data_IF_923629928902
#
_entry.id   IF_923629928902
#
_cell.length_a   1.000
_cell.length_b   1.000
_cell.length_c   1.000
_cell.angle_alpha   90.00
_cell.angle_beta   90.00
_cell.angle_gamma   90.00
#
_symmetry.space_group_name_H-M   'P 1'
#
loop_
_entity.id
_entity.type
_entity.pdbx_description
1 polymer ?
#
# COMPACT_ATOMS: atom_id res chain seq x y z
N UNK A 1 31.16 -24.42 -1.87
CA UNK A 1 31.07 -22.95 -1.91
C UNK A 1 30.07 -22.52 -3.08
N UNK A 2 29.83 -22.79 -4.28
CA UNK A 2 28.82 -22.41 -5.41
C UNK A 2 26.91 -23.21 -4.97
N UNK A 3 26.89 -24.37 -4.42
CA UNK A 3 25.63 -24.82 -3.84
C UNK A 3 24.93 -23.78 -2.63
N UNK A 4 25.81 -23.90 -1.74
CA UNK A 4 25.43 -22.57 -0.43
C UNK A 4 24.94 -21.58 -1.01
N UNK A 5 25.73 -20.75 -1.93
CA UNK A 5 25.63 -18.98 -2.52
C UNK A 5 24.24 -19.61 -3.47
N UNK A 6 23.83 -20.48 -4.39
CA UNK A 6 22.46 -20.17 -5.05
C UNK A 6 21.44 -20.78 -4.38
N UNK A 7 21.50 -21.78 -3.20
CA UNK A 7 20.68 -21.71 -2.33
C UNK A 7 20.03 -20.79 -0.86
N UNK A 8 21.08 -19.90 -0.83
CA UNK A 8 20.86 -18.78 -0.58
C UNK A 8 20.21 -17.36 -1.40
N UNK A 9 20.53 -17.32 -2.35
CA UNK A 9 19.72 -16.25 -3.19
C UNK A 9 18.88 -17.11 -3.65
N UNK A 10 18.43 -18.29 -4.08
CA UNK A 10 16.61 -18.52 -3.92
C UNK A 10 16.20 -18.37 -2.96
N UNK A 11 16.23 -18.23 -1.48
CA UNK A 11 16.15 -18.47 -0.42
C UNK A 11 15.73 -16.77 -0.12
N UNK A 12 16.93 -15.64 -0.43
CA UNK A 12 16.85 -14.58 -0.46
C UNK A 12 15.86 -13.82 -1.30
N UNK A 13 16.04 -14.24 -2.51
CA UNK A 13 14.96 -14.03 -3.57
C UNK A 13 13.35 -14.52 -3.12
N UNK A 14 13.53 -15.68 -2.91
CA UNK A 14 12.04 -16.22 -2.30
C UNK A 14 11.79 -15.29 -0.97
N UNK A 15 12.26 -14.21 -0.46
CA UNK A 15 12.22 -14.19 0.78
C UNK A 15 11.63 -12.77 0.70
N UNK A 16 12.18 -11.70 0.05
CA UNK A 16 12.59 -10.06 -0.53
C UNK A 16 11.30 -10.31 -1.44
N UNK A 17 10.79 -11.06 -2.44
CA UNK A 17 9.68 -11.14 -3.26
C UNK A 17 8.12 -10.87 -2.12
N UNK A 18 8.71 -12.23 -0.99
CA UNK A 18 7.19 -11.42 -0.44
C UNK A 18 6.71 -10.34 0.27
N UNK A 19 7.98 -9.41 0.21
CA UNK A 19 7.85 -8.10 0.93
C UNK A 19 7.31 -6.78 -0.40
N UNK A 20 6.81 -7.72 -1.60
CA UNK A 20 6.08 -6.67 -2.65
C UNK A 20 5.17 -6.55 -2.58
N UNK A 21 4.20 -6.60 -1.27
CA UNK A 21 2.80 -6.20 -1.23
C UNK A 21 1.95 -5.95 -1.94
N UNK A 22 1.40 -7.09 -2.67
CA UNK A 22 0.33 -7.49 -4.01
C UNK A 22 -0.94 -7.88 -3.06
N UNK A 23 -2.21 -7.29 -3.58
CA UNK A 23 -3.37 -8.14 -3.44
C UNK A 23 -3.72 -9.51 -3.61
N UNK A 24 -4.00 -9.41 -4.90
CA UNK A 24 -4.22 -10.52 -6.01
C UNK A 24 -3.66 -11.80 -6.85
N UNK A 25 -1.90 -11.17 -6.30
CA UNK A 25 -0.78 -11.86 -7.12
C UNK A 25 0.20 -12.39 -6.12
N UNK A 26 0.65 -13.27 -6.87
CA UNK A 26 1.69 -13.98 -6.34
C UNK A 26 3.29 -13.16 -6.20
N UNK A 27 3.63 -12.88 -4.69
CA UNK A 27 4.58 -12.12 -4.79
C UNK A 27 5.83 -12.57 -5.50
N UNK A 28 6.25 -13.85 -5.41
CA UNK A 28 7.56 -14.23 -6.18
C UNK A 28 7.30 -14.45 -7.92
N UNK A 29 6.27 -14.12 -8.49
CA UNK A 29 5.96 -13.95 -9.93
C UNK A 29 6.33 -12.99 -10.43
N UNK A 30 5.96 -12.01 -9.30
CA UNK A 30 6.53 -10.53 -9.54
C UNK A 30 7.98 -10.63 -9.70
N UNK A 31 8.39 -10.87 -8.13
CA UNK A 31 9.73 -10.73 -7.97
C UNK A 31 10.35 -11.30 -9.81
N UNK A 32 10.12 -12.32 -10.28
CA UNK A 32 11.28 -12.90 -11.50
C UNK A 32 10.90 -11.84 -12.40
N UNK A 33 9.64 -11.63 -12.62
CA UNK A 33 9.69 -10.13 -13.69
C UNK A 33 10.54 -9.36 -13.75
N UNK A 34 10.49 -8.87 -12.23
CA UNK A 34 11.62 -7.38 -12.02
C UNK A 34 13.01 -8.05 -12.16
N UNK A 35 13.24 -8.95 -11.92
CA UNK A 35 14.53 -9.92 -11.83
C UNK A 35 14.96 -10.05 -13.32
N UNK A 36 14.29 -10.28 -13.99
CA UNK A 36 14.23 -10.54 -16.03
C UNK A 36 14.55 -8.63 -16.23
N UNK A 37 13.57 -8.35 -15.91
CA UNK A 37 13.27 -6.85 -16.34
C UNK A 37 15.25 -5.89 -15.92
N UNK A 38 15.81 -6.31 -14.77
CA UNK A 38 17.07 -5.68 -14.45
C UNK A 38 18.39 -6.14 -15.54
N UNK A 39 18.20 -7.64 -15.80
CA UNK A 39 19.06 -8.11 -16.44
C UNK A 39 19.06 -8.28 -17.64
N UNK A 40 18.08 -7.71 -18.84
CA UNK A 40 17.99 -7.71 -19.84
C UNK A 40 18.83 -7.04 -20.68
N UNK A 41 19.42 -6.13 -20.58
CA UNK A 41 20.47 -5.39 -21.07
C UNK A 41 21.56 -4.29 -20.00
N UNK A 42 22.27 -3.66 -20.49
CA UNK A 42 23.02 -2.34 -19.83
C UNK A 42 22.49 -1.17 -20.22
N UNK A 43 21.56 -1.07 -20.64
CA UNK A 43 20.13 0.00 -20.81
C UNK A 43 20.44 0.78 -19.83
N UNK A 44 20.61 1.96 -19.70
CA UNK A 44 19.76 2.91 -18.19
C UNK A 44 18.63 2.46 -17.52
N UNK A 45 17.74 2.10 -18.55
CA UNK A 45 16.25 1.77 -17.58
C UNK A 45 16.92 0.38 -17.10
N UNK A 46 17.17 -0.70 -17.29
CA UNK A 46 17.84 -1.95 -16.80
C UNK A 46 18.63 -1.70 -15.77
N UNK A 47 19.63 -0.14 -15.83
CA UNK A 47 20.61 -0.33 -14.37
C UNK A 47 19.97 0.19 -13.31
N UNK A 48 18.41 1.09 -13.75
CA UNK A 48 17.58 1.84 -13.40
C UNK A 48 17.10 0.42 -12.23
N UNK A 49 16.39 -0.61 -12.87
CA UNK A 49 15.59 -1.69 -12.18
C UNK A 49 16.93 -2.37 -11.05
N UNK A 50 17.49 -2.47 -11.61
CA UNK A 50 19.15 -3.22 -10.97
C UNK A 50 19.21 -2.32 -9.53
N UNK A 51 19.50 -1.20 -9.66
CA UNK A 51 19.89 -0.57 -8.66
C UNK A 51 18.66 -0.52 -7.50
N UNK A 52 17.73 -0.35 -7.93
CA UNK A 52 16.56 -0.31 -7.34
C UNK A 52 16.24 -1.55 -6.69
N UNK A 53 15.83 -2.44 -7.30
CA UNK A 53 16.39 -3.79 -6.43
C UNK A 53 17.12 -3.88 -5.66
N UNK A 54 18.40 -3.67 -5.93
CA UNK A 54 19.63 -3.74 -4.93
C UNK A 54 19.46 -2.98 -3.35
N UNK A 55 19.34 -1.81 -3.75
CA UNK A 55 18.67 -0.88 -2.47
C UNK A 55 17.48 -1.62 -2.05
N UNK A 56 16.57 -2.08 -2.21
CA UNK A 56 15.13 -2.85 -1.69
C UNK A 56 15.19 -4.11 -1.10
N UNK A 57 16.66 -4.91 -1.48
CA UNK A 57 17.35 -6.17 -0.95
C UNK A 57 18.14 -5.59 -0.17
N UNK A 58 19.24 -4.95 0.07
CA UNK A 58 19.54 -4.07 0.68
C UNK A 58 19.14 -3.68 2.75
N UNK A 59 18.26 -2.88 1.86
CA UNK A 59 17.06 -2.67 3.29
C UNK A 59 16.32 -3.90 4.26
N UNK A 60 15.75 -4.75 3.15
CA UNK A 60 14.88 -5.63 3.11
C UNK A 60 16.04 -6.84 4.13
N UNK A 61 17.39 -7.17 3.93
CA UNK A 61 18.08 -7.98 5.00
C UNK A 61 18.93 -7.50 5.87
N UNK A 62 19.35 -5.68 5.89
CA UNK A 62 20.20 -5.68 6.69
C UNK A 62 20.04 -4.31 7.23
N UNK A 63 18.38 -3.38 7.15
CA UNK A 63 17.57 -2.58 7.53
C UNK A 63 18.43 -1.14 6.70
N UNK A 64 18.34 0.10 7.13
CA UNK A 64 19.00 1.05 6.51
C UNK A 64 20.32 1.31 6.73
N UNK A 65 20.83 1.13 5.64
CA UNK A 65 22.65 1.02 5.33
C UNK A 65 22.55 2.26 4.61
N UNK A 66 24.42 2.91 4.28
CA UNK A 66 24.69 3.77 3.87
C UNK A 66 24.57 3.05 1.97
N UNK A 67 25.01 1.95 2.26
CA UNK A 67 24.97 1.18 0.90
C UNK A 67 23.36 1.50 -0.11
N UNK A 68 22.87 0.95 0.85
CA UNK A 68 21.13 0.55 0.59
C UNK A 68 20.81 2.08 -0.07
N UNK A 69 20.97 3.28 0.67
CA UNK A 69 20.69 4.46 0.31
C UNK A 69 22.06 5.28 -1.32
N UNK A 70 23.13 4.66 -1.32
CA UNK A 70 23.59 4.51 -2.67
C UNK A 70 23.09 4.14 -3.82
N UNK A 71 22.65 2.79 -3.61
CA UNK A 71 22.06 2.36 -5.12
C UNK A 71 20.52 2.98 -5.04
N UNK A 72 19.91 3.51 -4.01
CA UNK A 72 18.54 4.54 -4.35
C UNK A 72 18.85 5.56 -5.50
N UNK A 73 19.95 6.24 -4.62
CA UNK A 73 20.65 7.06 -5.43
C UNK A 73 21.32 6.51 -6.83
N UNK A 74 21.80 5.73 -6.77
CA UNK A 74 22.49 5.42 -8.35
C UNK A 74 20.93 5.16 -9.21
N UNK A 75 19.99 4.15 -9.06
CA UNK A 75 18.83 3.98 -9.32
C UNK A 75 18.25 5.23 -10.21
N UNK A 76 17.77 6.39 -8.97
CA UNK A 76 17.63 7.50 -9.47
C UNK A 76 18.32 8.37 -10.71
N UNK A 77 19.59 8.61 -10.48
CA UNK A 77 20.99 8.83 -11.98
C UNK A 77 20.58 7.82 -13.13
N UNK A 78 20.22 6.80 -12.99
CA UNK A 78 19.67 5.72 -13.72
C UNK A 78 18.32 5.93 -15.48
N UNK A 79 17.55 6.27 -14.35
CA UNK A 79 16.61 6.89 -14.63
C UNK A 79 16.45 7.97 -14.89
N UNK A 80 17.04 9.05 -14.23
CA UNK A 80 17.32 10.60 -15.57
C UNK A 80 17.78 10.11 -16.37
N UNK A 81 19.39 9.48 -16.60
CA UNK A 81 20.05 9.22 -17.95
C UNK A 81 18.68 8.26 -18.98
N UNK A 82 18.26 7.90 -18.58
CA UNK A 82 17.10 7.21 -19.06
C UNK A 82 15.95 7.87 -20.34
N UNK A 83 16.04 8.91 -19.25
CA UNK A 83 14.65 9.82 -19.27
C UNK A 83 15.02 10.40 -21.09
N UNK A 84 16.45 10.99 -20.97
CA UNK A 84 16.60 11.64 -22.25
C UNK A 84 16.49 10.95 -23.35
N UNK A 85 16.26 9.63 -23.47
CA UNK A 85 16.19 8.58 -24.55
C UNK A 85 14.74 8.38 -25.16
N UNK A 86 14.68 7.65 -26.12
CA UNK A 86 13.00 7.12 -27.08
C UNK A 86 13.08 5.82 -25.74
N UNK A 87 12.15 6.09 -25.08
CA UNK A 87 11.46 5.15 -24.30
C UNK A 87 10.35 3.75 -25.03
N UNK A 88 10.40 3.29 -25.02
CA UNK A 88 9.78 1.79 -25.83
C UNK A 88 9.25 1.32 -24.95
N UNK A 89 8.38 -0.05 -25.14
CA UNK A 89 7.35 -0.67 -24.00
C UNK A 89 8.28 -0.80 -23.06
N UNK A 90 9.61 -1.83 -23.70
CA UNK A 90 9.93 -2.28 -22.42
C UNK A 90 10.94 -1.59 -21.46
N UNK A 91 11.19 -0.21 -21.99
CA UNK A 91 11.95 0.93 -21.26
C UNK A 91 10.67 1.43 -20.17
N UNK A 92 9.81 1.36 -20.63
CA UNK A 92 9.04 2.33 -19.86
C UNK A 92 8.19 1.43 -18.60
N UNK A 93 8.22 0.03 -18.92
CA UNK A 93 7.73 -0.79 -17.86
C UNK A 93 8.99 -1.26 -16.82
N UNK A 94 10.41 -1.09 -17.54
CA UNK A 94 11.54 -0.92 -16.34
C UNK A 94 11.54 0.51 -15.84
N UNK A 95 11.00 1.38 -16.36
CA UNK A 95 10.76 2.85 -15.02
C UNK A 95 9.94 2.72 -14.59
N UNK A 96 8.79 1.79 -14.25
CA UNK A 96 7.70 1.61 -13.74
C UNK A 96 7.83 0.69 -12.67
N UNK A 97 8.86 -0.28 -12.87
CA UNK A 97 9.65 -1.87 -11.64
C UNK A 97 10.59 -0.81 -11.07
N UNK A 98 11.09 0.31 -11.71
CA UNK A 98 12.30 1.03 -11.21
C UNK A 98 11.70 1.66 -9.74
N UNK A 99 11.03 2.42 -10.32
CA UNK A 99 10.17 3.60 -9.40
C UNK A 99 9.40 2.85 -8.32
N UNK A 100 8.52 1.75 -8.72
CA UNK A 100 8.21 0.78 -7.61
C UNK A 100 8.81 0.42 -6.38
N UNK A 101 10.24 -0.07 -6.88
CA UNK A 101 11.11 -0.72 -5.85
C UNK A 101 11.93 0.58 -5.00
N UNK A 102 11.60 1.77 -5.55
CA UNK A 102 12.11 2.93 -4.84
C UNK A 102 11.10 3.19 -3.64
N UNK A 103 9.54 3.50 -4.46
CA UNK A 103 8.37 3.18 -3.41
C UNK A 103 8.48 2.60 -1.83
N UNK A 104 8.81 1.27 -2.55
CA UNK A 104 8.69 0.11 -1.71
C UNK A 104 10.07 0.67 -0.65
N UNK A 105 11.32 1.11 -1.24
CA UNK A 105 11.97 1.13 -0.30
C UNK A 105 11.62 1.86 0.65
N UNK A 106 11.41 3.22 0.45
CA UNK A 106 10.90 4.22 1.06
C UNK A 106 9.73 3.67 2.31
N UNK A 107 8.79 2.59 1.77
CA UNK A 107 7.96 1.97 2.82
C UNK A 107 8.61 1.65 3.91
N UNK A 108 9.62 0.59 3.62
CA UNK A 108 10.19 -0.20 4.26
C UNK A 108 11.15 0.50 5.46
N UNK A 109 11.84 1.57 5.18
CA UNK A 109 12.77 2.10 5.74
C UNK A 109 11.84 2.69 6.89
N UNK A 110 10.68 2.88 7.04
CA UNK A 110 9.69 3.42 8.31
C UNK A 110 10.40 5.14 8.66
N UNK A 111 10.92 5.60 7.51
CA UNK A 111 11.21 7.46 7.83
C UNK A 111 10.22 7.59 8.13
N UNK A 112 9.68 7.66 9.32
CA UNK A 112 8.62 9.06 9.04
C UNK A 112 8.81 10.93 8.57
N UNK A 113 9.82 10.72 8.02
CA UNK A 113 10.79 12.11 7.79
C UNK A 113 10.41 12.30 6.23
N UNK A 114 10.11 11.34 5.60
CA UNK A 114 9.83 11.52 3.57
C UNK A 114 8.47 11.13 3.41
N UNK A 115 8.11 11.92 2.84
CA UNK A 115 6.67 11.56 2.36
C UNK A 115 7.28 11.27 0.49
N UNK A 116 8.37 11.05 0.17
CA UNK A 116 9.02 10.47 -0.82
C UNK A 116 8.43 9.59 -1.64
N UNK A 117 8.08 8.46 -0.81
CA UNK A 117 7.62 7.26 -1.53
C UNK A 117 5.79 7.52 -2.67
N UNK A 118 5.62 8.83 -2.21
CA UNK A 118 4.34 9.17 -2.77
C UNK A 118 4.91 10.00 -4.20
N UNK A 119 6.28 10.44 -4.40
CA UNK A 119 6.93 11.26 -5.65
C UNK A 119 7.36 10.04 -6.65
N UNK A 120 7.69 8.67 -6.53
CA UNK A 120 7.63 7.24 -7.12
C UNK A 120 6.56 6.91 -7.90
N UNK A 121 5.46 6.81 -6.52
CA UNK A 121 4.11 6.64 -7.44
C UNK A 121 3.93 7.40 -8.40
N UNK A 122 3.51 9.01 -8.32
CA UNK A 122 3.51 10.02 -9.03
C UNK A 122 4.77 9.83 -10.68
N UNK A 123 5.97 9.71 -10.16
CA UNK A 123 6.47 8.75 -11.43
C UNK A 123 6.01 7.97 -12.01
N UNK A 124 5.64 7.02 -11.75
CA UNK A 124 5.38 6.27 -11.91
C UNK A 124 3.91 5.88 -13.47
N UNK A 125 2.62 7.17 -12.37
CA UNK A 125 1.65 8.05 -13.51
C UNK A 125 1.79 8.43 -14.11
N UNK A 126 3.10 9.31 -14.34
CA UNK A 126 3.32 10.00 -15.48
C UNK A 126 4.19 9.11 -16.62
N UNK A 127 4.75 8.21 -16.49
CA UNK A 127 5.28 7.33 -17.26
C UNK A 127 3.87 6.71 -18.05
N UNK A 128 3.25 6.45 -17.06
CA UNK A 128 2.15 5.66 -18.18
C UNK A 128 1.08 6.56 -18.58
N UNK A 129 1.08 7.39 -18.38
CA UNK A 129 0.64 8.20 -19.36
C UNK A 129 1.30 9.01 -20.61
N UNK A 130 2.86 8.97 -20.56
CA UNK A 130 3.46 9.11 -21.41
C UNK A 130 3.29 7.87 -22.22
N UNK A 131 3.36 6.70 -22.02
CA UNK A 131 3.75 6.11 -22.34
C UNK A 131 1.65 4.75 -23.05
N UNK A 132 0.78 6.15 -22.61
CA UNK A 132 -0.59 6.00 -22.47
C UNK A 132 -1.20 4.69 -24.28
N UNK A 133 -0.27 5.28 -25.22
CA UNK A 133 -0.62 4.61 -26.55
C UNK A 133 0.48 3.30 -26.85
N UNK A 134 1.21 3.20 -25.83
CA UNK A 134 1.87 1.84 -25.77
C UNK A 134 1.24 0.39 -25.65
N UNK A 135 1.35 -0.71 -26.10
CA UNK A 135 0.37 -2.20 -26.16
C UNK A 135 -0.03 -2.50 -24.92
N UNK A 136 1.27 -2.22 -24.35
CA UNK A 136 1.76 -3.30 -22.80
C UNK A 136 0.36 -3.82 -22.04
N UNK A 137 -0.52 -2.44 -21.77
CA UNK A 137 -2.07 -2.75 -21.00
C UNK A 137 -2.92 -3.97 -21.14
N UNK A 138 -2.84 -4.52 -22.38
CA UNK A 138 -3.44 -5.33 -22.90
C UNK A 138 -2.74 -6.71 -22.67
N UNK A 139 -1.09 -6.37 -21.73
CA UNK A 139 -0.45 -8.01 -21.92
C UNK A 139 -0.51 -8.33 -20.69
N UNK A 140 -0.93 -9.79 -20.41
CA UNK A 140 -0.80 -10.06 -19.18
C UNK A 140 0.57 -10.36 -18.30
N UNK A 141 1.35 -10.46 -19.28
CA UNK A 141 2.61 -10.58 -18.59
C UNK A 141 3.23 -9.47 -17.82
N UNK A 142 2.74 -8.49 -17.82
CA UNK A 142 2.90 -7.27 -16.72
C UNK A 142 1.58 -7.50 -15.97
N UNK A 143 0.47 -7.99 -15.65
CA UNK A 143 -0.76 -7.64 -14.78
C UNK A 143 -0.41 -7.57 -13.50
N UNK A 144 0.48 -8.17 -12.94
CA UNK A 144 0.93 -8.32 -11.89
C UNK A 144 2.09 -6.82 -11.06
N UNK A 145 2.66 -6.14 -11.89
CA UNK A 145 3.40 -5.44 -11.82
C UNK A 145 2.73 -4.17 -12.44
N UNK A 146 1.79 -3.64 -12.64
CA UNK A 146 0.34 -2.97 -12.78
C UNK A 146 -0.47 -2.89 -12.15
N UNK A 147 -0.36 -3.79 -11.19
CA UNK A 147 -1.78 -4.13 -9.89
C UNK A 147 -0.85 -3.88 -8.89
N UNK A 148 0.98 -4.03 -9.43
CA UNK A 148 1.40 -3.99 -7.70
C UNK A 148 1.26 -1.75 -7.94
N UNK A 149 1.48 -1.46 -8.67
CA UNK A 149 1.31 0.02 -8.53
C UNK A 149 -0.65 0.30 -8.49
N UNK A 150 -0.93 -0.23 -8.89
CA UNK A 150 -2.76 -0.01 -8.46
C UNK A 150 -2.97 0.11 -7.17
N UNK A 151 -2.23 -0.95 -6.53
CA UNK A 151 -2.38 -1.59 -4.72
C UNK A 151 -1.96 0.02 -4.24
N UNK A 152 -0.56 0.79 -4.42
CA UNK A 152 -0.09 1.42 -3.72
C UNK A 152 -1.09 2.89 -4.37
N UNK A 153 -0.83 3.07 -5.49
CA UNK A 153 -1.98 3.86 -5.74
C UNK A 153 -3.26 3.81 -4.78
N UNK A 154 -4.25 2.96 -4.74
CA UNK A 154 -5.13 3.01 -4.11
C UNK A 154 -4.90 3.38 -2.61
N UNK A 155 -3.56 2.85 -1.80
CA UNK A 155 -3.58 3.17 -0.37
C UNK A 155 -3.19 4.24 -0.52
N UNK A 156 -2.57 4.71 -1.09
CA UNK A 156 -1.92 6.32 -1.13
C UNK A 156 -3.23 7.05 -1.11
N UNK A 157 -4.42 7.03 -1.98
CA UNK A 157 -5.71 7.73 -1.29
C UNK A 157 -6.50 7.26 -0.10
N UNK A 158 -6.27 6.35 0.25
CA UNK A 158 -6.41 5.95 1.78
C UNK A 158 -6.00 7.29 2.66
N UNK A 159 -4.55 7.13 2.73
CA UNK A 159 -3.15 8.00 3.26
C UNK A 159 -4.08 9.62 3.16
N UNK A 160 -4.08 9.51 2.32
CA UNK A 160 -4.24 11.25 1.92
C UNK A 160 -5.74 11.30 2.33
N UNK A 161 -6.86 10.83 2.31
CA UNK A 161 -8.27 10.90 3.16
C UNK A 161 -7.80 11.22 4.38
N UNK A 162 -6.70 10.82 5.24
CA UNK A 162 -6.94 10.65 7.13
C UNK A 162 -5.64 11.62 6.96
N UNK A 163 -4.35 11.86 6.05
CA UNK A 163 -3.08 12.80 6.50
C UNK A 163 -3.62 14.17 5.88
N UNK A 164 -3.73 15.11 6.94
CA UNK A 164 -3.43 16.56 6.67
C UNK A 164 -2.35 17.03 6.92
N UNK A 165 -1.23 17.21 6.03
CA UNK A 165 0.05 18.01 6.08
C UNK A 165 -0.72 19.27 5.78
N UNK A 166 0.82 20.05 6.31
CA UNK A 166 0.87 21.28 5.84
C UNK A 166 0.45 21.82 4.32
N UNK A 167 -0.13 23.06 4.32
CA UNK A 167 -1.24 23.94 3.16
C UNK A 167 0.21 23.51 1.66
N UNK A 168 1.11 24.10 2.14
CA UNK A 168 1.95 23.88 0.83
C UNK A 168 2.28 22.39 0.49
N UNK A 169 2.21 21.38 1.01
CA UNK A 169 2.39 19.66 0.71
C UNK A 169 1.08 19.66 -0.28
N UNK A 170 0.02 19.83 0.92
CA UNK A 170 -1.24 19.71 0.78
C UNK A 170 -1.37 20.22 -1.52
N UNK A 171 -0.96 21.28 -1.26
CA UNK A 171 -1.24 21.89 -2.77
C UNK A 171 -0.90 20.63 -3.83
N UNK A 172 0.28 20.55 -3.64
CA UNK A 172 1.24 20.25 -4.59
C UNK A 172 0.92 18.25 -4.54
N UNK A 173 0.55 17.55 -3.50
CA UNK A 173 0.48 16.18 -3.42
C UNK A 173 -1.44 16.18 -4.18
N UNK A 174 -2.22 17.31 -3.81
CA UNK A 174 -3.58 17.56 -3.77
C UNK A 174 -3.85 17.18 -5.72
N UNK A 175 -2.46 18.51 -5.87
CA UNK A 175 -2.77 18.43 -7.87
C UNK A 175 -1.85 17.31 -8.28
N UNK A 176 -1.10 16.25 -7.80
CA UNK A 176 -0.68 15.29 -8.18
C UNK A 176 -1.43 14.52 -8.08
N UNK A 177 -2.85 14.16 -7.10
CA UNK A 177 -3.43 12.87 -7.25
C UNK A 177 -4.50 13.19 -8.01
N UNK A 178 -4.81 14.31 -7.93
CA UNK A 178 -6.42 15.07 -8.91
C UNK A 178 -5.95 15.29 -10.48
N UNK A 179 -4.43 15.33 -10.74
CA UNK A 179 -4.34 15.86 -12.25
C UNK A 179 -4.18 14.79 -12.94
N UNK A 180 -4.51 14.60 -13.84
CA UNK A 180 -4.67 13.12 -15.29
C UNK A 180 -6.01 12.34 -15.16
N UNK A 181 -5.83 11.68 -16.70
CA UNK A 181 -6.96 10.99 -16.85
C UNK A 181 -6.25 9.84 -15.60
N UNK A 182 -7.48 8.66 -14.96
CA UNK A 182 -6.59 7.73 -14.48
C UNK A 182 -6.54 6.36 -15.53
N UNK A 183 -5.62 6.31 -16.16
CA UNK A 183 -5.44 5.39 -16.95
C UNK A 183 -5.18 4.24 -16.51
N UNK A 184 -5.02 3.77 -15.17
CA UNK A 184 -4.83 2.62 -14.51
C UNK A 184 -5.73 2.09 -13.86
N UNK A 185 -6.21 1.14 -14.90
CA UNK A 185 -7.57 0.03 -14.76
C UNK A 185 -6.44 -1.28 -13.87
N UNK A 186 -7.14 -1.54 -13.23
CA UNK A 186 -6.42 -3.00 -12.74
C UNK A 186 -7.08 -3.97 -13.38
N UNK A 187 -6.46 -4.99 -13.14
CA UNK A 187 -6.74 -6.39 -13.62
C UNK A 187 -8.39 -6.97 -13.41
N UNK A 188 -8.85 -7.97 -13.71
CA UNK A 188 -10.21 -8.59 -12.83
C UNK A 188 -9.98 -8.78 -11.96
N UNK A 189 -8.64 -9.34 -11.52
CA UNK A 189 -8.29 -9.91 -10.38
C UNK A 189 -8.22 -8.95 -8.96
N UNK A 190 -8.41 -7.18 -9.26
CA UNK A 190 -8.07 -6.81 -8.22
C UNK A 190 -9.93 -5.12 -8.77
N UNK A 191 -10.67 -6.41 -8.52
CA UNK A 191 -12.08 -5.80 -8.58
C UNK A 191 -12.02 -4.43 -6.70
N UNK A 192 -11.87 -5.62 -6.39
CA UNK A 192 -12.10 -5.20 -4.53
C UNK A 192 -10.88 -3.77 -4.41
N UNK A 193 -9.78 -3.66 -4.60
CA UNK A 193 -9.17 -2.16 -4.38
C UNK A 193 -9.54 -1.79 -5.55
N UNK A 194 -10.37 -1.39 -7.04
CA UNK A 194 -10.87 -0.67 -7.61
C UNK A 194 -12.13 0.03 -6.82
N UNK A 195 -13.27 -1.09 -6.57
CA UNK A 195 -14.36 -0.45 -5.32
C UNK A 195 -13.59 0.39 -4.26
N UNK A 196 -13.00 0.11 -3.71
CA UNK A 196 -12.01 0.72 -2.54
C UNK A 196 -11.13 1.90 -2.90
N UNK A 197 -10.89 1.94 -3.95
CA UNK A 197 -10.20 3.33 -4.64
C UNK A 197 -11.30 4.57 -4.89
N UNK A 198 -12.27 3.86 -5.41
CA UNK A 198 -13.39 4.83 -5.80
C UNK A 198 -14.84 5.17 -4.24
N UNK A 199 -14.65 3.99 -3.53
CA UNK A 199 -14.83 4.89 -1.50
C UNK A 199 -13.80 5.70 -1.21
N UNK A 200 -12.71 5.82 -1.63
CA UNK A 200 -11.64 7.13 -0.97
C UNK A 200 -11.67 8.09 -1.67
N UNK A 201 -12.09 8.00 -3.19
CA UNK A 201 -12.38 8.93 -4.13
C UNK A 201 -13.49 9.49 -3.72
N UNK A 202 -14.67 9.26 -3.21
CA UNK A 202 -16.00 9.89 -3.36
C UNK A 202 -15.32 10.19 -1.91
N UNK A 203 -15.13 9.78 -0.69
CA UNK A 203 -14.79 10.16 0.58
C UNK A 203 -14.11 11.64 0.63
N UNK A 204 -12.63 11.80 -0.40
CA UNK A 204 -11.86 12.24 -0.24
C UNK A 204 -12.30 13.81 -1.03
N UNK A 205 -12.94 13.70 -2.10
CA UNK A 205 -13.78 15.00 -2.61
C UNK A 205 -14.91 16.00 -2.11
N UNK A 206 -15.92 15.45 -1.21
CA UNK A 206 -16.71 16.26 -0.54
C UNK A 206 -16.94 15.63 0.82
N UNK A 207 -17.29 17.16 1.51
CA UNK A 207 -17.41 17.14 2.40
C UNK A 207 -18.59 16.86 2.97
N UNK A 208 -19.54 17.24 1.84
CA UNK A 208 -21.11 16.93 2.17
C UNK A 208 -21.14 15.41 1.50
N UNK A 209 -21.68 14.52 2.83
CA UNK A 209 -21.90 12.90 2.15
C UNK A 209 -22.90 12.81 1.66
N UNK A 210 -24.43 13.90 2.09
CA UNK A 210 -25.60 13.29 1.53
C UNK A 210 -26.05 13.36 0.34
N UNK A 211 -25.48 14.53 -0.21
CA UNK A 211 -25.71 13.60 -1.52
C UNK A 211 -25.43 12.74 -2.42
N UNK A 212 -23.93 12.04 -1.74
CA UNK A 212 -23.23 10.66 -2.08
C UNK A 212 -23.38 9.48 -1.53
N UNK A 213 -24.62 9.56 -0.15
CA UNK A 213 -24.73 8.30 0.46
C UNK A 213 -25.09 7.47 -0.42
N UNK A 214 -25.86 7.36 -1.77
CA UNK A 214 -26.80 6.23 -2.53
C UNK A 214 -25.88 6.07 -3.12
N UNK A 215 -24.76 6.47 -3.59
CA UNK A 215 -23.67 6.17 -4.07
C UNK A 215 -22.79 5.11 -3.24
N UNK A 216 -22.79 5.72 -2.15
CA UNK A 216 -21.53 4.43 -1.13
C UNK A 216 -22.49 3.33 -1.18
N UNK A 217 -23.45 3.53 -0.88
CA UNK A 217 -24.47 2.36 -0.32
C UNK A 217 -24.13 1.49 -1.72
N UNK A 218 -24.62 2.15 -2.96
CA UNK A 218 -24.09 0.73 -3.90
C UNK A 218 -22.84 -0.11 -3.72
N UNK A 219 -21.89 1.02 -3.65
CA UNK A 219 -20.58 0.29 -3.38
C UNK A 219 -20.05 -0.24 -2.25
N UNK A 220 -20.77 -0.33 -1.16
CA UNK A 220 -21.10 -0.96 0.04
C UNK A 220 -21.80 -2.94 -0.79
N UNK A 221 -22.74 -2.58 -1.38
CA UNK A 221 -23.24 -4.02 -1.73
C UNK A 221 -22.52 -4.66 -2.94
N UNK A 222 -22.21 -3.66 -4.05
CA UNK A 222 -21.06 -4.12 -4.53
C UNK A 222 -19.82 -4.96 -4.00
N UNK A 223 -19.17 -3.89 -2.98
CA UNK A 223 -18.14 -5.19 -1.85
C UNK A 223 -18.54 -6.37 -1.52
N UNK A 224 -19.76 -6.36 -1.04
CA UNK A 224 -20.63 -7.64 0.11
C UNK A 224 -20.42 -8.16 -1.06
N UNK A 225 -21.29 -8.29 -2.12
CA UNK A 225 -21.72 -9.28 -2.88
C UNK A 225 -20.85 -9.82 -4.00
N UNK A 226 -19.27 -9.31 -3.82
CA UNK A 226 -18.48 -9.35 -4.92
C UNK A 226 -17.86 -10.98 -4.52
N UNK A 227 -17.81 -12.10 -5.79
CA UNK A 227 -17.45 -13.16 -5.70
C UNK A 227 -16.02 -13.39 -5.68
N UNK A 228 -15.71 -13.93 -4.24
CA UNK A 228 -14.04 -14.06 -3.86
C UNK A 228 -13.74 -15.13 -4.49
N UNK A 229 -12.38 -14.94 -5.43
CA UNK A 229 -12.12 -16.03 -6.16
C UNK A 229 -11.49 -17.04 -5.32
N UNK A 230 -11.93 -18.40 -5.31
CA UNK A 230 -11.18 -19.48 -4.67
C UNK A 230 -9.69 -19.87 -4.95
N UNK A 231 -8.71 -18.88 -4.37
CA UNK A 231 -7.36 -18.87 -4.42
C UNK A 231 -6.88 -19.35 -3.07
N UNK A 232 -5.52 -19.46 -3.27
CA UNK A 232 -4.58 -19.28 -1.91
C UNK A 232 -4.53 -18.16 -1.45
N UNK A 233 -5.30 -16.58 -1.50
CA UNK A 233 -5.37 -15.70 -1.32
C UNK A 233 -7.00 -15.52 -0.61
N UNK A 234 -7.60 -16.26 -0.53
CA UNK A 234 -9.05 -15.74 -0.84
C UNK A 234 -9.18 -15.50 1.15
N UNK A 235 -8.83 -15.93 1.70
CA UNK A 235 -8.52 -15.29 3.31
C UNK A 235 -8.40 -14.30 3.67
N UNK A 236 -7.06 -13.74 2.48
CA UNK A 236 -6.68 -12.43 2.44
C UNK A 236 -7.60 -11.28 1.66
N UNK A 237 -8.26 -11.96 0.78
CA UNK A 237 -9.27 -11.36 0.19
C UNK A 237 -10.49 -10.96 1.13
N UNK A 238 -10.76 -12.35 1.50
CA UNK A 238 -11.97 -11.86 2.59
C UNK A 238 -11.84 -10.49 4.24
N UNK A 239 -10.53 -10.48 4.54
CA UNK A 239 -10.21 -9.60 5.92
C UNK A 239 -10.04 -8.71 4.93
N UNK A 240 -9.57 -7.95 3.79
CA UNK A 240 -9.70 -7.41 2.83
C UNK A 240 -11.56 -6.62 2.50
N UNK A 241 -12.19 -7.25 1.93
CA UNK A 241 -13.35 -7.18 1.99
C UNK A 241 -14.29 -6.61 3.19
N UNK A 242 -13.63 -7.33 4.80
CA UNK A 242 -14.20 -7.18 5.66
C UNK A 242 -14.07 -5.83 6.24
N UNK A 243 -12.95 -5.46 6.21
CA UNK A 243 -12.22 -4.27 6.45
C UNK A 243 -12.49 -3.13 5.71
N UNK A 244 -12.93 -3.30 4.16
CA UNK A 244 -13.69 -2.21 3.51
C UNK A 244 -14.83 -1.66 3.88
N UNK A 245 -15.74 -2.86 4.35
CA UNK A 245 -17.26 -2.56 4.76
C UNK A 245 -17.16 -1.93 6.01
N UNK A 246 -16.46 -2.30 6.76
CA UNK A 246 -16.72 -1.99 8.25
C UNK A 246 -15.92 -0.44 8.45
N UNK A 247 -14.92 0.01 7.56
CA UNK A 247 -14.03 1.32 6.98
C UNK A 247 -15.44 2.22 7.02
N UNK A 248 -16.08 1.55 5.67
CA UNK A 248 -16.74 2.28 5.03
C UNK A 248 -17.73 2.75 5.63
N UNK A 249 -18.54 1.87 6.90
CA UNK A 249 -19.72 2.12 7.61
C UNK A 249 -19.42 2.95 8.19
N UNK A 250 -18.16 3.28 9.10
CA UNK A 250 -17.43 3.90 10.24
C UNK A 250 -17.30 5.43 10.02
N UNK A 251 -17.31 5.27 8.43
CA UNK A 251 -16.72 6.69 7.91
C UNK A 251 -17.68 7.80 7.52
N UNK A 252 -19.54 6.85 7.52
CA UNK A 252 -20.71 7.42 7.42
C UNK A 252 -21.41 7.80 8.72
N UNK A 253 -20.91 7.19 9.43
CA UNK A 253 -21.33 7.41 10.86
C UNK A 253 -22.23 6.21 11.01
N UNK A 254 -22.00 5.10 10.49
CA UNK A 254 -23.41 4.18 10.41
C UNK A 254 -24.18 3.75 9.63
N UNK A 255 -24.38 4.70 8.22
CA UNK A 255 -25.49 5.22 7.84
C UNK A 255 -25.88 3.85 6.79
N UNK A 256 -24.73 3.42 6.44
CA UNK A 256 -25.25 2.47 4.97
C UNK A 256 -25.41 0.78 5.29
N UNK A 257 -25.43 0.71 6.52
CA UNK A 257 -25.88 -1.23 7.35
C UNK A 257 -25.79 -0.73 8.98
N UNK A 258 -26.66 -1.65 9.36
CA UNK A 258 -26.83 -1.68 10.76
C UNK A 258 -25.81 -1.93 11.82
N UNK A 259 -25.68 -1.65 13.07
CA UNK A 259 -24.61 -1.72 13.51
C UNK A 259 -24.57 -3.18 13.71
N UNK A 260 -26.01 -3.90 13.81
CA UNK A 260 -25.36 -5.44 14.29
C UNK A 260 -25.00 -6.10 12.98
N UNK A 261 -25.24 -5.69 11.67
CA UNK A 261 -23.89 -6.35 10.73
C UNK A 261 -22.61 -5.81 10.50
N UNK A 262 -22.31 -4.79 10.99
CA UNK A 262 -20.65 -4.23 11.40
C UNK A 262 -20.37 -4.89 12.79
N UNK A 263 -21.19 -5.09 13.67
CA UNK A 263 -20.45 -5.88 14.94
C UNK A 263 -20.61 -7.60 13.83
N UNK A 264 -21.19 -8.12 13.19
CA UNK A 264 -21.05 -9.55 12.99
C UNK A 264 -19.78 -9.49 11.95
N UNK A 265 -19.62 -8.75 10.90
CA UNK A 265 -18.39 -7.87 10.71
C UNK A 265 -16.89 -8.71 11.41
N UNK A 266 -17.04 -7.54 12.05
CA UNK A 266 -15.75 -6.90 13.20
C UNK A 266 -15.52 -8.73 13.59
N UNK A 267 -16.52 -9.42 14.65
CA UNK A 267 -16.53 -10.67 14.87
C UNK A 267 -15.77 -11.61 14.15
N UNK A 268 -16.29 -11.81 12.99
CA UNK A 268 -15.74 -12.71 11.88
C UNK A 268 -14.43 -12.50 11.50
N UNK A 269 -14.14 -10.90 11.49
CA UNK A 269 -12.77 -10.61 10.88
C UNK A 269 -11.48 -10.93 12.70
N UNK A 270 -12.05 -10.60 13.33
CA UNK A 270 -11.22 -10.81 14.30
C UNK A 270 -11.04 -12.60 14.80
N UNK A 271 -12.10 -13.77 14.33
CA UNK A 271 -12.01 -14.61 14.65
C UNK A 271 -11.06 -15.71 13.78
N UNK A 272 -11.00 -14.82 12.14
CA UNK A 272 -10.20 -15.01 11.04
C UNK A 272 -8.38 -14.49 11.30
N UNK A 273 -8.43 -13.23 12.02
CA UNK A 273 -7.50 -12.96 12.87
C UNK A 273 -6.68 -14.14 13.37
N UNK A 274 -7.22 -14.18 14.77
CA UNK A 274 -6.73 -15.30 15.72
C UNK A 274 -6.27 -16.60 14.77
N UNK A 275 -6.96 -17.35 14.04
CA UNK A 275 -6.42 -18.44 13.44
C UNK A 275 -5.48 -18.35 12.58
N UNK A 276 -4.65 -17.13 12.06
CA UNK A 276 -3.73 -16.76 11.39
C UNK A 276 -2.63 -16.41 11.76
N UNK A 277 -1.56 -17.51 10.93
CA UNK A 277 -0.40 -17.23 11.66
C UNK A 277 0.09 -16.00 11.41
N UNK A 278 0.29 -15.54 10.11
CA UNK A 278 0.89 -14.31 9.89
C UNK A 278 -0.26 -13.27 8.92
N UNK A 279 -0.20 -11.87 9.25
CA UNK A 279 -1.23 -11.47 7.84
C UNK A 279 -0.14 -9.96 7.75
N UNK A 280 0.59 -9.97 6.66
CA UNK A 280 1.65 -9.01 6.05
C UNK A 280 0.83 -7.85 5.60
N UNK A 281 -0.57 -7.58 5.74
CA UNK A 281 -1.31 -6.68 4.54
C UNK A 281 -1.70 -5.74 5.90
N UNK A 282 -1.02 -4.95 6.06
CA UNK A 282 -0.81 -3.49 6.76
C UNK A 282 -2.69 -3.18 6.91
N UNK A 283 -3.36 -3.02 6.23
CA UNK A 283 -4.67 -2.19 6.03
C UNK A 283 -5.78 -2.86 6.84
N UNK A 284 -5.94 -4.32 6.60
CA UNK A 284 -7.02 -4.78 7.16
C UNK A 284 -6.57 -4.96 8.49
N UNK A 285 -5.24 -5.26 9.26
CA UNK A 285 -4.59 -5.56 10.31
C UNK A 285 -4.69 -4.20 11.10
N UNK A 286 -4.82 -3.05 10.75
CA UNK A 286 -5.02 -1.52 11.16
C UNK A 286 -6.63 -1.60 11.14
N UNK A 287 -7.64 -1.68 10.03
CA UNK A 287 -9.00 -1.15 10.40
C UNK A 287 -9.55 -2.01 11.16
N UNK A 288 -9.20 -3.51 11.43
CA UNK A 288 -9.86 -4.73 11.98
C UNK A 288 -9.12 -4.39 13.26
N UNK A 289 -7.79 -4.11 13.58
CA UNK A 289 -7.13 -3.50 15.19
C UNK A 289 -7.86 -2.37 15.67
N UNK A 290 -8.52 -1.52 15.03
CA UNK A 290 -9.40 -0.38 15.49
C UNK A 290 -10.31 -1.18 15.91
N UNK A 291 -11.02 -1.88 15.89
CA UNK A 291 -12.10 -2.40 16.68
C UNK A 291 -11.92 -3.32 17.08
N UNK A 292 -11.08 -3.82 17.80
CA UNK A 292 -10.51 -4.80 19.34
C UNK A 292 -10.95 -4.02 20.43
N UNK A 293 -12.01 -4.21 20.80
CA UNK A 293 -12.81 -3.26 22.33
C UNK A 293 -12.54 -4.15 23.55
N UNK A 294 -11.54 -5.37 23.91
CA UNK A 294 -11.77 -6.35 24.70
C UNK A 294 -9.75 -6.11 24.86
N UNK A 295 -9.25 -6.64 26.23
CA UNK A 295 -8.03 -6.61 26.39
C UNK A 295 -8.00 -8.13 25.51
N UNK A 296 -8.55 -9.13 25.80
CA UNK A 296 -8.41 -10.40 24.49
C UNK A 296 -8.33 -10.17 23.03
N UNK A 297 -8.88 -9.13 22.44
CA UNK A 297 -9.21 -9.01 21.15
C UNK A 297 -7.88 -8.04 21.20
N UNK A 298 -7.35 -7.46 21.69
CA UNK A 298 -5.91 -6.18 21.65
C UNK A 298 -4.74 -7.50 21.67
N UNK A 299 -4.73 -8.31 22.27
CA UNK A 299 -3.63 -9.35 22.76
C UNK A 299 -3.82 -9.83 21.43
N UNK A 300 -4.37 -10.53 20.73
CA UNK A 300 -5.19 -11.41 19.41
C UNK A 300 -4.20 -10.26 18.68
N UNK A 301 -4.89 -9.18 18.41
CA UNK A 301 -3.84 -8.17 17.20
C UNK A 301 -2.41 -7.49 17.48
N UNK A 302 -2.09 -7.42 18.67
CA UNK A 302 -0.61 -7.57 19.16
C UNK A 302 0.16 -8.64 18.77
N UNK A 303 -0.22 -9.88 19.20
CA UNK A 303 0.40 -11.55 19.12
C UNK A 303 0.58 -11.87 17.72
N UNK A 304 -0.11 -11.06 16.66
CA UNK A 304 -0.31 -11.61 15.28
C UNK A 304 0.42 -10.33 14.68
N UNK A 305 0.68 -9.14 15.06
CA UNK A 305 1.62 -8.41 14.81
C UNK A 305 2.93 -8.83 15.07
N UNK A 306 3.10 -9.02 16.38
CA UNK A 306 4.46 -9.89 16.75
C UNK A 306 5.06 -11.31 15.82
N UNK A 307 4.16 -12.12 15.68
CA UNK A 307 4.45 -13.22 14.84
C UNK A 307 4.78 -12.70 13.16
N UNK A 308 3.91 -11.53 12.63
CA UNK A 308 4.14 -11.31 11.90
C UNK A 308 5.63 -10.67 11.40
N UNK A 309 5.77 -9.46 12.12
CA UNK A 309 7.23 -8.87 11.96
C UNK A 309 8.36 -10.00 12.74
N UNK A 310 8.57 -10.93 13.09
CA UNK A 310 9.20 -12.12 13.38
C UNK A 310 9.31 -12.75 12.36
N UNK A 311 8.86 -12.34 11.32
CA UNK A 311 8.65 -13.38 9.65
C UNK A 311 9.64 -12.79 8.74
N UNK A 312 10.54 -13.73 8.35
CA UNK A 312 11.96 -13.03 7.38
C UNK A 312 11.26 -12.12 6.16
N UNK A 313 9.54 -12.38 5.90
CA UNK A 313 9.40 -11.68 4.43
C UNK A 313 8.43 -10.30 4.87
N UNK A 314 8.49 -9.65 6.15
CA UNK A 314 7.72 -9.01 6.88
C UNK A 314 8.36 -7.40 7.01
N UNK A 315 7.46 -6.58 6.63
CA UNK A 315 7.64 -5.52 6.68
C UNK A 315 7.55 -5.01 8.11
N UNK A 316 8.11 -4.20 8.36
CA UNK A 316 8.05 -3.19 9.96
C UNK A 316 6.71 -2.99 10.24
N UNK A 317 5.84 -3.92 11.45
CA UNK A 317 4.70 -3.30 12.26
C UNK A 317 4.60 -1.74 12.70
N UNK A 318 5.74 -1.55 13.14
CA UNK A 318 6.06 -0.45 13.76
C UNK A 318 4.77 0.83 13.62
N UNK A 319 4.67 1.24 12.40
CA UNK A 319 3.50 2.67 12.23
C UNK A 319 2.07 2.01 12.66
N UNK A 320 1.90 0.50 12.14
CA UNK A 320 0.70 -0.28 12.14
C UNK A 320 0.21 -0.15 13.64
N UNK A 321 1.26 -0.58 14.14
CA UNK A 321 1.05 -0.99 15.86
C UNK A 321 0.90 0.50 16.21
N UNK A 322 1.50 1.60 16.66
CA UNK A 322 1.55 2.45 17.02
C UNK A 322 0.23 3.37 16.58
N UNK A 323 -0.50 3.50 15.32
CA UNK A 323 -1.58 4.05 15.04
C UNK A 323 -3.07 3.30 15.51
N UNK A 324 -2.66 1.77 15.50
CA UNK A 324 -4.10 0.97 16.78
C UNK A 324 -3.74 0.97 18.08
N UNK A 325 -2.37 1.54 18.52
CA UNK A 325 -2.69 1.69 19.92
C UNK A 325 -3.53 3.30 20.22
N UNK A 326 -3.28 4.10 19.66
CA UNK A 326 -3.08 5.58 19.43
C UNK A 326 -4.78 5.29 19.77
N UNK A 327 -5.84 4.91 18.45
CA UNK A 327 -7.10 4.87 18.57
C UNK A 327 -7.14 4.01 19.86
N UNK A 328 -6.36 2.80 20.52
CA UNK A 328 -7.31 2.48 21.42
C UNK A 328 -7.05 3.14 22.33
N UNK A 329 -6.16 3.61 22.91
CA UNK A 329 -5.60 4.87 23.77
C UNK A 329 -6.66 6.46 23.85
N UNK A 330 -7.32 6.42 22.60
CA UNK A 330 -8.12 7.61 22.27
C UNK A 330 -9.87 7.11 22.71
N UNK A 331 -9.73 5.83 22.36
CA UNK A 331 -11.38 5.12 22.78
C UNK A 331 -11.49 5.01 24.54
N UNK A 332 -10.48 4.65 24.94
CA UNK A 332 -10.16 4.42 26.47
C UNK A 332 -10.41 5.88 26.93
N UNK A 333 -9.87 7.16 26.88
CA UNK A 333 -10.10 8.11 27.54
C UNK A 333 -11.49 8.81 26.79
N UNK A 334 -11.77 8.81 25.64
CA UNK A 334 -13.13 9.14 25.44
C UNK A 334 -14.26 8.96 26.36
N UNK A 335 -14.07 7.29 26.87
CA UNK A 335 -15.20 6.84 28.28
C UNK A 335 -16.64 6.65 27.15
N UNK A 336 -17.81 7.14 27.77
CA UNK A 336 -19.32 6.84 27.31
C UNK A 336 -19.06 8.10 26.15
N UNK A 337 -18.31 9.16 25.48
CA UNK A 337 -18.48 10.16 24.24
C UNK A 337 -18.38 9.32 23.08
N UNK A 338 -19.06 9.42 21.98
CA UNK A 338 -18.82 9.14 20.97
C UNK A 338 -17.96 10.45 20.09
N UNK A 339 -16.87 9.48 19.92
CA UNK A 339 -15.85 10.43 19.23
C UNK A 339 -16.09 9.80 17.93
N UNK A 340 -16.55 10.75 16.56
CA UNK A 340 -16.10 10.62 15.06
C UNK A 340 -15.40 9.67 14.24
N UNK A 341 -15.72 9.23 13.85
CA UNK A 341 -14.49 7.94 13.54
C UNK A 341 -13.77 9.03 12.44
N UNK A 342 -14.27 9.24 11.68
CA UNK A 342 -13.01 10.00 10.46
C UNK A 342 -12.27 11.27 11.04
N UNK A 343 -12.92 11.81 12.14
CA UNK A 343 -12.04 12.91 12.89
C UNK A 343 -11.37 12.24 13.42
N UNK A 344 -11.44 11.00 14.67
CA UNK A 344 -10.45 10.31 15.54
C UNK A 344 -9.45 9.75 14.43
N UNK A 345 -9.57 8.96 13.40
CA UNK A 345 -8.67 8.24 12.88
C UNK A 345 -7.58 9.23 11.37
N UNK A 346 -8.57 10.66 11.22
CA UNK A 346 -7.58 11.63 10.55
C UNK A 346 -6.74 12.37 11.35
N UNK A 347 -7.37 12.33 12.98
CA UNK A 347 -6.22 13.05 14.07
C UNK A 347 -5.10 12.60 13.85
N UNK A 348 -5.39 10.95 14.55
CA UNK A 348 -4.34 10.19 15.33
C UNK A 348 -3.17 9.68 13.68
N UNK A 349 -3.50 9.51 12.29
CA UNK A 349 -2.88 9.31 11.24
C UNK A 349 -2.32 10.70 11.07
N UNK A 350 -2.84 12.00 11.22
CA UNK A 350 -1.83 13.25 10.95
C UNK A 350 -0.99 13.61 12.46
N UNK A 351 -0.88 13.06 13.56
CA UNK A 351 -0.24 13.17 14.51
C UNK A 351 1.56 12.34 14.40
N UNK A 352 0.86 11.28 13.86
CA UNK A 352 1.86 9.93 13.75
C UNK A 352 3.26 10.75 12.79
N UNK A 353 3.00 11.33 11.54
CA UNK A 353 3.74 11.57 10.53
C UNK A 353 4.33 13.01 11.11
N UNK A 354 4.79 13.22 11.86
CA UNK A 354 5.00 15.20 11.80
C UNK A 354 5.94 15.01 10.92
N UNK A 355 5.78 16.16 10.38
CA UNK A 355 5.97 17.15 8.88
C UNK A 355 7.41 17.92 10.12
N UNK A 356 8.46 17.54 9.67
CA UNK A 356 10.16 17.95 10.13
C UNK A 356 9.95 19.26 9.77
N UNK A 357 9.63 20.54 10.36
CA UNK A 357 10.08 21.77 10.25
C UNK A 357 11.04 22.04 9.04
N UNK A 358 10.94 22.42 7.75
CA UNK A 358 11.94 22.48 6.69
C UNK A 358 13.29 23.27 7.64
N UNK A 359 13.97 22.76 7.73
CA UNK A 359 15.32 23.54 8.01
C UNK A 359 15.84 24.22 6.70
N UNK A 360 15.76 25.58 7.22
CA UNK A 360 16.54 26.69 6.04
C UNK A 360 17.97 25.93 5.31
N UNK A 361 17.70 25.67 4.19
CA UNK A 361 19.12 25.78 3.46
C UNK A 361 19.65 26.71 3.78
N UNK A 362 20.92 26.76 4.22
CA UNK A 362 21.86 27.50 4.61
C UNK A 362 23.14 27.06 3.32
#
# INVERSE_FOLDING_TARGET
MHYYLANSTSSVESTASKALATLAHDSPSLGRTILRMALTNDSASSAAVREALLAFASVHRHGLQSQGIEFKVSAIRALGKASHTNIGVAEALQHVAACMLLCAFEIHTASCTSSEWWCFVNGVKQVLNASALLPFRNDSSFAALLDWVFHHETLGWFSFLHWRPEIQLQENCRSAFCTGRDYLLPTSSNKLLRLFKECCYILGMDSDLGPLLSRLHTLAENIANLHLPDTPHRTTLELFRLSMLIWLNRMTGATLEPQSTTDARVQRALHILSDLKTCPRQLPLFIIGCEARTDEDRCVILELMNRTEASASSRSMFIVKALTEAVWKQDDLAGERELGYREKITAIVSAIFPTEPSKPYA
#
